data_IF_771113858413
#
_entry.id   IF_771113858413
#
_cell.length_a   1.000
_cell.length_b   1.000
_cell.length_c   1.000
_cell.angle_alpha   90.00
_cell.angle_beta   90.00
_cell.angle_gamma   90.00
#
_symmetry.space_group_name_H-M   'P 1'
#
loop_
_entity.id
_entity.type
_entity.pdbx_description
1 polymer ?
#
# COMPACT_ATOMS: atom_id res chain seq x y z
N UNK A 1 25.86 39.50 27.90
CA UNK A 1 26.04 38.96 28.62
C UNK A 1 27.14 39.52 29.72
N UNK A 2 26.39 40.08 30.34
CA UNK A 2 27.51 40.78 31.55
C UNK A 2 28.58 39.48 32.48
N UNK A 3 30.12 40.21 32.37
CA UNK A 3 30.71 39.44 32.95
C UNK A 3 30.56 38.66 34.55
N UNK A 4 29.74 39.66 35.18
CA UNK A 4 29.12 38.76 36.57
C UNK A 4 27.88 37.49 36.16
N UNK A 5 26.96 37.79 35.19
CA UNK A 5 26.34 36.67 35.28
C UNK A 5 27.22 35.34 34.38
N UNK A 6 28.30 35.17 34.08
CA UNK A 6 28.85 34.41 33.60
C UNK A 6 29.94 33.85 34.91
N UNK A 7 30.44 34.35 35.66
CA UNK A 7 31.23 34.40 36.90
C UNK A 7 30.16 33.18 37.69
N UNK A 8 29.12 33.96 37.96
CA UNK A 8 27.76 33.35 38.67
C UNK A 8 27.23 32.24 37.73
N UNK A 9 27.14 32.07 36.88
CA UNK A 9 26.95 30.49 35.87
C UNK A 9 28.16 29.34 36.11
N UNK A 10 29.67 29.98 36.06
CA UNK A 10 30.54 29.05 36.54
C UNK A 10 30.28 29.00 37.95
N UNK A 11 30.41 29.68 38.67
CA UNK A 11 30.13 29.45 40.61
C UNK A 11 29.15 28.11 40.40
N UNK A 12 28.10 28.35 39.96
CA UNK A 12 26.60 27.37 40.46
C UNK A 12 27.07 26.36 39.52
N UNK A 13 27.87 26.23 38.46
CA UNK A 13 27.65 24.98 37.56
C UNK A 13 28.72 23.92 38.51
N UNK A 14 29.76 24.88 39.06
CA UNK A 14 31.02 24.11 39.88
C UNK A 14 30.43 23.17 40.96
N UNK A 15 29.24 24.45 41.85
CA UNK A 15 29.24 23.81 43.04
C UNK A 15 27.94 22.60 42.84
N UNK A 16 26.85 22.51 41.53
CA UNK A 16 26.05 21.58 41.09
C UNK A 16 26.85 20.07 41.29
N UNK A 17 27.78 20.48 40.00
CA UNK A 17 29.37 19.21 39.87
C UNK A 17 29.13 18.33 41.11
N UNK A 18 30.22 19.10 41.91
CA UNK A 18 30.46 18.63 43.65
C UNK A 18 29.40 18.30 44.12
N UNK A 19 28.39 18.64 44.24
CA UNK A 19 26.88 18.58 44.93
C UNK A 19 26.82 16.96 44.21
N UNK A 20 26.46 16.93 42.72
CA UNK A 20 25.78 15.44 42.33
C UNK A 20 27.17 14.45 42.44
N UNK A 21 28.19 15.06 42.45
CA UNK A 21 29.37 13.99 42.69
C UNK A 21 29.28 13.05 43.95
N UNK A 22 29.13 14.22 44.81
CA UNK A 22 29.18 13.83 46.43
C UNK A 22 27.57 12.30 46.61
N UNK A 23 26.45 12.91 46.01
CA UNK A 23 25.42 12.00 46.11
C UNK A 23 25.60 10.69 45.08
N UNK A 24 26.38 10.56 44.60
CA UNK A 24 26.72 9.50 43.65
C UNK A 24 27.61 8.40 44.31
N UNK A 25 29.14 9.22 44.72
CA UNK A 25 29.63 8.26 44.89
C UNK A 25 30.49 8.34 46.78
N UNK A 26 29.88 9.30 47.44
CA UNK A 26 29.73 9.35 48.74
C UNK A 26 30.86 9.68 48.96
N UNK A 27 31.64 10.42 50.49
CA UNK A 27 33.23 10.78 50.74
C UNK A 27 34.36 10.28 50.29
N UNK A 28 34.51 9.83 48.83
CA UNK A 28 35.75 9.39 48.83
C UNK A 28 36.53 9.96 47.76
N UNK A 29 37.90 10.13 48.12
CA UNK A 29 38.87 10.86 47.54
C UNK A 29 39.92 10.17 46.57
N UNK A 30 39.15 9.25 45.54
CA UNK A 30 39.35 8.69 44.52
C UNK A 30 39.41 9.28 43.04
N UNK A 31 40.77 9.92 42.46
CA UNK A 31 41.09 10.88 42.05
C UNK A 31 41.06 10.48 40.29
N UNK A 32 39.87 9.37 40.43
CA UNK A 32 39.27 8.92 38.65
C UNK A 32 38.53 9.71 37.96
N UNK A 33 38.94 10.16 36.81
CA UNK A 33 37.83 10.94 36.47
C UNK A 33 37.07 10.14 35.54
N UNK A 34 35.39 9.95 36.19
CA UNK A 34 35.04 8.75 35.69
C UNK A 34 34.38 9.74 34.20
N UNK A 35 34.91 8.89 33.36
CA UNK A 35 34.08 9.64 32.10
C UNK A 35 32.74 8.57 31.82
N UNK A 36 31.61 9.35 32.45
CA UNK A 36 30.28 9.00 32.76
C UNK A 36 29.56 8.74 31.42
N UNK A 37 28.95 7.82 30.68
CA UNK A 37 28.92 7.49 29.48
C UNK A 37 27.46 8.01 29.05
N UNK A 38 27.36 9.36 30.33
CA UNK A 38 25.98 9.90 29.95
C UNK A 38 25.88 10.50 28.46
N UNK A 39 26.97 10.70 28.02
CA UNK A 39 26.59 11.84 26.18
C UNK A 39 26.36 10.36 25.25
N UNK A 40 27.30 9.25 25.79
CA UNK A 40 26.46 7.87 25.12
C UNK A 40 25.12 7.69 25.21
N UNK A 41 24.71 7.02 26.22
CA UNK A 41 23.43 7.11 26.66
C UNK A 41 22.66 8.12 26.28
N UNK A 42 22.51 9.16 26.05
CA UNK A 42 22.00 10.24 25.64
C UNK A 42 21.80 9.66 23.99
N UNK A 43 23.31 10.03 23.37
CA UNK A 43 23.04 9.54 22.42
C UNK A 43 22.11 8.27 21.95
N UNK A 44 22.10 7.30 22.49
CA UNK A 44 21.79 6.17 22.03
C UNK A 44 20.46 6.50 22.33
N UNK A 45 19.36 6.82 23.06
CA UNK A 45 18.01 7.43 23.38
C UNK A 45 17.26 7.99 22.03
N UNK A 46 18.74 9.12 21.55
CA UNK A 46 18.12 9.81 20.72
C UNK A 46 18.17 8.70 19.19
N UNK A 47 18.81 8.12 19.09
CA UNK A 47 18.74 7.24 17.97
C UNK A 47 17.80 5.95 17.72
N UNK A 48 17.24 5.72 19.26
CA UNK A 48 16.54 4.78 19.41
C UNK A 48 14.95 5.13 18.80
N UNK A 49 14.66 6.28 19.59
CA UNK A 49 13.60 7.59 19.48
C UNK A 49 13.54 7.44 17.75
N UNK A 50 14.36 7.98 17.07
CA UNK A 50 14.40 8.27 15.43
C UNK A 50 14.10 6.79 14.71
N UNK A 51 14.94 5.55 14.75
CA UNK A 51 14.19 4.67 14.55
C UNK A 51 13.17 4.15 14.95
N UNK A 52 12.67 3.87 16.02
CA UNK A 52 11.04 3.65 16.21
C UNK A 52 10.07 4.45 15.28
N UNK A 53 10.30 5.88 15.74
CA UNK A 53 10.02 7.13 14.45
C UNK A 53 9.41 6.50 12.94
N UNK A 54 11.05 6.25 12.47
CA UNK A 54 10.98 5.58 11.03
C UNK A 54 10.03 4.21 10.72
N UNK A 55 10.22 3.04 12.01
CA UNK A 55 9.61 2.06 11.58
C UNK A 55 8.30 2.12 11.53
N UNK A 56 7.41 3.02 12.89
CA UNK A 56 5.97 3.36 12.85
C UNK A 56 5.45 4.46 11.48
N UNK A 57 6.30 5.20 10.91
CA UNK A 57 6.24 6.05 9.87
C UNK A 57 6.07 5.00 8.62
N UNK A 58 6.82 4.01 8.38
CA UNK A 58 6.85 3.34 7.14
C UNK A 58 5.87 1.96 7.23
N UNK A 59 5.64 1.70 8.00
CA UNK A 59 4.33 0.71 8.35
C UNK A 59 3.17 1.04 8.34
N UNK A 60 2.89 2.95 8.62
CA UNK A 60 2.03 3.49 8.02
C UNK A 60 1.39 3.70 6.86
N UNK A 61 2.37 4.33 6.00
CA UNK A 61 2.44 4.47 4.88
C UNK A 61 2.36 2.95 3.62
N UNK A 62 2.72 2.36 4.10
CA UNK A 62 2.72 1.25 3.27
C UNK A 62 0.95 0.87 3.85
N UNK A 63 0.30 0.30 5.42
CA UNK A 63 -0.56 0.18 5.71
C UNK A 63 -1.88 0.59 4.82
N UNK A 64 -1.30 2.31 4.59
CA UNK A 64 -2.33 3.57 3.74
C UNK A 64 -2.19 3.09 1.87
N UNK A 65 -0.91 3.06 1.87
CA UNK A 65 -0.79 2.57 -0.10
C UNK A 65 -1.84 1.15 -0.28
N UNK A 66 -1.85 0.56 0.50
CA UNK A 66 -2.61 -1.05 0.48
C UNK A 66 -4.16 -1.15 0.74
N UNK A 67 -4.37 -0.22 1.81
CA UNK A 67 -5.70 -0.23 1.77
C UNK A 67 -6.06 0.93 0.19
N UNK A 68 -6.03 1.80 0.21
CA UNK A 68 -5.94 2.37 -1.23
C UNK A 68 -6.33 1.75 -2.44
N UNK A 69 -4.99 1.11 -2.57
CA UNK A 69 -5.46 -0.22 -3.80
C UNK A 69 -6.61 -1.25 -3.71
N UNK A 70 -6.89 -1.50 -2.58
CA UNK A 70 -8.02 -2.30 -2.49
C UNK A 70 -9.29 -1.24 -2.73
N UNK A 71 -9.27 -0.55 -2.20
CA UNK A 71 -10.88 0.49 -2.06
C UNK A 71 -10.81 1.03 -3.70
N UNK A 72 -9.73 1.06 -4.58
CA UNK A 72 -9.67 0.88 -6.28
C UNK A 72 -9.86 0.76 -6.55
N UNK A 73 -9.51 -0.92 -6.57
CA UNK A 73 -9.85 -2.54 -7.10
C UNK A 73 -11.21 -2.25 -7.09
N UNK A 74 -11.64 -2.55 -5.87
CA UNK A 74 -13.56 -2.64 -5.62
C UNK A 74 -14.35 -1.41 -6.60
N UNK A 75 -13.86 -0.09 -6.88
CA UNK A 75 -14.40 1.01 -7.37
C UNK A 75 -13.95 1.14 -8.66
N UNK A 76 -12.93 0.02 -9.21
CA UNK A 76 -12.36 0.35 -10.83
C UNK A 76 -13.76 -0.87 -11.44
N UNK A 77 -13.61 -2.62 -10.60
CA UNK A 77 -14.84 -3.29 -10.72
C UNK A 77 -16.61 -2.63 -10.87
N UNK A 78 -16.59 -1.84 -10.17
CA UNK A 78 -17.78 -0.99 -9.74
C UNK A 78 -18.07 -0.43 -11.41
N UNK A 79 -16.96 0.91 -11.46
CA UNK A 79 -17.00 1.50 -12.68
C UNK A 79 -17.03 0.72 -13.88
N UNK A 80 -16.38 -0.55 -14.41
CA UNK A 80 -15.93 -1.23 -15.96
C UNK A 80 -17.64 -1.87 -15.89
N UNK A 81 -18.53 -2.25 -14.51
CA UNK A 81 -19.65 -2.45 -14.61
C UNK A 81 -20.63 -1.06 -15.39
N UNK A 82 -20.33 -0.29 -15.33
CA UNK A 82 -20.50 0.85 -15.68
C UNK A 82 -20.50 1.75 -16.79
N UNK A 83 -19.07 1.28 -17.60
CA UNK A 83 -18.68 1.92 -18.80
C UNK A 83 -19.35 1.62 -20.03
N UNK A 84 -19.31 2.48 -21.01
CA UNK A 84 -19.94 3.03 -22.05
C UNK A 84 -19.51 2.39 -23.53
N UNK A 85 -19.90 1.86 -23.86
CA UNK A 85 -19.61 0.54 -24.93
C UNK A 85 -19.41 1.02 -26.55
N UNK A 86 -18.92 0.43 -27.62
CA UNK A 86 -19.14 0.41 -29.11
C UNK A 86 -20.12 0.65 -29.38
N UNK A 87 -20.79 1.62 -29.98
CA UNK A 87 -22.15 2.08 -30.63
C UNK A 87 -22.67 0.90 -31.50
N UNK A 88 -23.95 0.00 -30.90
CA UNK A 88 -24.65 -0.84 -31.91
C UNK A 88 -25.08 -0.56 -33.31
N UNK A 89 -24.64 -1.27 -34.05
CA UNK A 89 -24.53 -0.74 -35.73
C UNK A 89 -25.52 -1.51 -36.15
N UNK A 90 -26.40 -1.45 -37.06
CA UNK A 90 -27.56 -2.02 -38.33
C UNK A 90 -27.04 -3.55 -38.18
N UNK A 91 -25.22 -3.94 -38.80
CA UNK A 91 -25.02 -4.57 -38.61
C UNK A 91 -24.05 -5.69 -38.15
N UNK A 92 -24.21 -5.06 -36.59
CA UNK A 92 -23.63 -5.77 -35.52
C UNK A 92 -24.57 -5.30 -34.25
N UNK A 93 -25.65 -6.09 -34.30
CA UNK A 93 -26.89 -5.48 -33.09
C UNK A 93 -26.33 -6.17 -31.53
N UNK A 94 -26.86 -5.29 -30.73
CA UNK A 94 -26.76 -5.51 -29.82
C UNK A 94 -27.43 -6.88 -29.66
N UNK A 95 -26.99 -7.77 -28.77
CA UNK A 95 -27.78 -8.61 -28.13
C UNK A 95 -28.81 -8.31 -26.70
N UNK A 96 -30.08 -8.51 -26.55
CA UNK A 96 -30.70 -7.70 -25.47
C UNK A 96 -30.23 -8.89 -24.38
N UNK A 97 -29.86 -10.20 -24.56
CA UNK A 97 -29.52 -10.74 -23.27
C UNK A 97 -28.38 -10.88 -22.78
N UNK A 98 -27.27 -10.75 -23.83
CA UNK A 98 -25.97 -10.75 -23.19
C UNK A 98 -25.25 -9.54 -22.86
N UNK A 99 -25.89 -8.58 -23.42
CA UNK A 99 -25.11 -6.94 -23.87
C UNK A 99 -24.05 -7.44 -24.80
N UNK A 100 -23.82 -8.11 -25.63
CA UNK A 100 -23.02 -8.37 -26.61
C UNK A 100 -23.12 -7.75 -28.01
N UNK A 101 -22.17 -7.09 -28.68
CA UNK A 101 -22.35 -7.11 -29.90
C UNK A 101 -22.64 -8.47 -30.60
N UNK A 102 -23.82 -9.10 -31.01
CA UNK A 102 -24.19 -9.70 -32.10
C UNK A 102 -23.79 -9.93 -33.69
N UNK A 103 -22.81 -10.69 -34.34
CA UNK A 103 -22.56 -10.56 -35.69
C UNK A 103 -23.69 -11.71 -36.42
N UNK A 104 -25.24 -11.18 -36.87
CA UNK A 104 -25.87 -12.32 -37.33
C UNK A 104 -25.26 -13.27 -38.42
N UNK A 105 -24.11 -12.88 -39.03
CA UNK A 105 -23.18 -13.62 -40.25
C UNK A 105 -22.40 -14.65 -39.53
N UNK A 106 -21.57 -14.03 -38.97
CA UNK A 106 -20.90 -15.20 -38.20
C UNK A 106 -20.99 -16.32 -36.77
N UNK A 107 -21.92 -15.48 -36.38
CA UNK A 107 -22.83 -15.92 -34.84
C UNK A 107 -22.18 -15.79 -33.72
N UNK A 108 -21.31 -15.30 -34.03
CA UNK A 108 -19.79 -15.05 -33.10
C UNK A 108 -20.25 -13.79 -31.97
N UNK A 109 -20.52 -13.69 -30.82
CA UNK A 109 -20.42 -12.05 -29.81
C UNK A 109 -18.73 -11.66 -29.79
N UNK A 110 -19.00 -10.16 -29.67
CA UNK A 110 -17.73 -9.62 -29.50
C UNK A 110 -18.34 -8.61 -28.43
N UNK A 111 -17.01 -8.30 -27.14
CA UNK A 111 -17.13 -7.64 -26.54
C UNK A 111 -17.60 -5.83 -26.90
N UNK A 112 -18.36 -5.21 -27.01
CA UNK A 112 -18.27 -3.69 -27.39
C UNK A 112 -17.39 -2.96 -26.25
N UNK A 113 -17.04 -3.34 -25.32
CA UNK A 113 -16.17 -2.56 -24.57
C UNK A 113 -14.49 -2.65 -25.02
N UNK A 114 -14.03 -3.91 -25.35
CA UNK A 114 -12.86 -4.45 -25.84
C UNK A 114 -12.59 -4.34 -27.47
N UNK A 115 -13.99 -4.94 -28.24
CA UNK A 115 -13.71 -5.80 -29.20
C UNK A 115 -13.44 -6.81 -29.73
N UNK A 116 -12.91 -7.83 -27.98
CA UNK A 116 -12.89 -9.19 -28.34
C UNK A 116 -13.96 -10.17 -28.41
N UNK A 117 -13.20 -10.96 -29.00
CA UNK A 117 -14.18 -12.32 -29.21
C UNK A 117 -14.50 -12.52 -27.78
N UNK A 118 -15.78 -12.53 -27.63
CA UNK A 118 -16.81 -13.89 -26.48
C UNK A 118 -17.07 -14.77 -26.57
N UNK A 119 -16.86 -15.98 -26.05
CA UNK A 119 -17.42 -17.08 -25.65
C UNK A 119 -18.87 -17.14 -25.53
N UNK A 120 -19.65 -17.71 -26.38
CA UNK A 120 -21.10 -17.36 -26.36
C UNK A 120 -21.57 -18.62 -24.63
N UNK A 121 -20.86 -19.69 -24.77
CA UNK A 121 -20.91 -20.73 -22.96
C UNK A 121 -20.82 -20.19 -22.23
N UNK A 122 -19.64 -19.23 -21.80
CA UNK A 122 -19.05 -18.47 -20.54
C UNK A 122 -19.05 -17.54 -20.52
N UNK A 123 -19.37 -16.69 -21.48
CA UNK A 123 -19.46 -14.93 -21.95
C UNK A 123 -18.31 -14.23 -21.11
N UNK A 124 -17.22 -14.57 -21.69
CA UNK A 124 -15.87 -14.75 -21.32
C UNK A 124 -15.34 -14.16 -22.44
N UNK A 125 -14.28 -12.94 -22.48
CA UNK A 125 -13.53 -12.80 -23.95
C UNK A 125 -11.84 -13.48 -23.58
N UNK A 126 -11.35 -13.54 -24.52
CA UNK A 126 -10.27 -14.08 -25.49
C UNK A 126 -9.40 -12.94 -25.47
N UNK A 127 -8.38 -12.66 -25.16
CA UNK A 127 -7.54 -11.49 -25.38
C UNK A 127 -6.21 -11.90 -26.25
N UNK A 128 -5.88 -11.48 -27.54
CA UNK A 128 -4.70 -11.87 -28.32
C UNK A 128 -3.52 -12.84 -27.66
N UNK A 129 -3.33 -12.51 -26.36
CA UNK A 129 -2.28 -13.45 -25.57
C UNK A 129 -2.44 -14.63 -25.16
N UNK A 130 -4.25 -14.66 -25.51
CA UNK A 130 -4.75 -16.20 -25.06
C UNK A 130 -5.62 -15.88 -23.33
N UNK A 131 -5.59 -14.61 -22.98
CA UNK A 131 -5.93 -14.60 -21.30
C UNK A 131 -7.20 -13.71 -21.50
N UNK A 132 -8.50 -14.80 -20.56
CA UNK A 132 -9.70 -14.91 -20.44
C UNK A 132 -10.02 -13.60 -19.31
N UNK A 133 -10.79 -12.72 -20.08
CA UNK A 133 -11.11 -11.09 -19.56
C UNK A 133 -12.79 -11.61 -19.55
N UNK A 134 -13.45 -11.28 -18.19
CA UNK A 134 -14.88 -11.07 -17.92
C UNK A 134 -14.99 -9.66 -19.09
N UNK A 135 -15.62 -9.82 -19.81
CA UNK A 135 -16.21 -7.95 -20.33
C UNK A 135 -16.96 -7.33 -19.46
N UNK A 136 -18.28 -8.00 -18.73
CA UNK A 136 -18.64 -6.82 -17.08
C UNK A 136 -18.01 -6.16 -16.71
N UNK A 137 -16.65 -6.23 -16.40
CA UNK A 137 -16.07 -5.95 -15.34
C UNK A 137 -14.54 -5.39 -15.29
N UNK A 138 -14.13 -6.08 -17.19
CA UNK A 138 -12.68 -5.57 -17.75
C UNK A 138 -11.64 -6.52 -16.87
N UNK A 139 -11.65 -7.77 -16.32
CA UNK A 139 -11.15 -8.22 -15.15
C UNK A 139 -10.16 -9.25 -15.78
N UNK A 140 -9.06 -9.84 -15.86
CA UNK A 140 -8.75 -11.00 -15.92
C UNK A 140 -9.42 -12.34 -15.08
N UNK A 141 -9.79 -13.18 -15.70
CA UNK A 141 -10.10 -14.58 -14.78
C UNK A 141 -9.04 -15.35 -15.02
N UNK A 142 -8.48 -15.81 -13.62
CA UNK A 142 -8.05 -16.87 -13.48
C UNK A 142 -8.81 -18.25 -13.72
N UNK A 143 -8.74 -19.33 -14.87
CA UNK A 143 -9.49 -20.06 -14.86
C UNK A 143 -9.11 -21.78 -13.44
N UNK A 144 -7.91 -21.19 -13.14
CA UNK A 144 -7.35 -22.31 -12.07
C UNK A 144 -7.75 -21.90 -10.60
N UNK A 145 -7.80 -21.11 -10.55
CA UNK A 145 -8.45 -20.58 -9.16
C UNK A 145 -10.15 -19.71 -8.87
N UNK A 146 -10.01 -19.67 -9.73
CA UNK A 146 -11.46 -18.79 -10.50
C UNK A 146 -11.46 -17.15 -10.05
N UNK A 147 -9.76 -16.96 -9.68
CA UNK A 147 -9.92 -15.17 -8.51
C UNK A 147 -10.06 -14.37 -9.88
N UNK A 148 -10.51 -13.12 -9.89
CA UNK A 148 -10.22 -12.13 -10.76
C UNK A 148 -8.96 -10.95 -10.61
N UNK A 149 -8.27 -10.57 -11.67
CA UNK A 149 -7.18 -9.98 -11.57
C UNK A 149 -7.76 -8.25 -11.65
N UNK A 150 -7.90 -7.16 -11.33
CA UNK A 150 -7.56 -6.24 -12.10
C UNK A 150 -6.21 -5.73 -12.49
N UNK A 151 -6.03 -5.20 -14.37
CA UNK A 151 -5.24 -5.33 -15.06
C UNK A 151 -4.61 -3.83 -14.70
N UNK A 152 -5.22 -3.12 -14.04
CA UNK A 152 -5.03 -1.68 -13.99
C UNK A 152 -3.85 -2.00 -12.34
N UNK A 153 -4.04 -2.75 -11.82
CA UNK A 153 -3.57 -2.33 -9.88
C UNK A 153 -2.77 -3.70 -10.09
N UNK A 154 -3.18 -4.67 -10.63
CA UNK A 154 -2.75 -6.06 -10.61
C UNK A 154 -2.75 -6.68 -9.15
N UNK A 155 -4.08 -6.42 -8.74
CA UNK A 155 -5.09 -6.74 -7.36
C UNK A 155 -6.10 -7.65 -8.38
N UNK A 156 -5.59 -9.43 -6.55
CA UNK A 156 -6.37 -10.30 -6.93
C UNK A 156 -7.73 -10.21 -6.08
N UNK A 157 -8.66 -10.37 -6.38
CA UNK A 157 -9.77 -10.88 -5.70
C UNK A 157 -10.51 -11.69 -5.50
N UNK A 158 -11.13 -12.38 -5.12
CA UNK A 158 -11.69 -13.73 -4.61
C UNK A 158 -13.32 -13.30 -4.88
N UNK A 159 -14.03 -13.62 -5.93
CA UNK A 159 -15.47 -13.40 -6.05
C UNK A 159 -16.06 -13.79 -5.19
N UNK A 160 -16.27 -14.76 -4.58
CA UNK A 160 -16.79 -15.27 -3.86
C UNK A 160 -16.55 -14.91 -2.37
N UNK A 161 -15.72 -14.30 -1.82
CA UNK A 161 -15.91 -13.91 -0.50
C UNK A 161 -15.51 -12.39 -0.49
N UNK A 162 -15.43 -11.96 -1.87
CA UNK A 162 -14.95 -10.34 -1.49
C UNK A 162 -13.42 -9.71 -1.23
N UNK A 163 -12.94 -10.94 -1.33
CA UNK A 163 -11.43 -10.20 -0.37
C UNK A 163 -10.37 -9.84 -1.48
N UNK A 164 -9.72 -9.07 -0.99
CA UNK A 164 -8.06 -9.51 -1.94
C UNK A 164 -7.44 -11.04 -1.16
N UNK A 165 -6.99 -11.74 -2.37
CA UNK A 165 -5.95 -12.78 -2.43
C UNK A 165 -4.78 -11.72 -2.11
N UNK A 166 -3.53 -12.33 -0.65
CA UNK A 166 -2.52 -11.30 -0.77
C UNK A 166 -2.09 -12.77 -1.60
N UNK A 167 -1.50 -12.65 -2.36
CA UNK A 167 -0.32 -13.59 -3.42
C UNK A 167 0.85 -13.57 -2.33
N UNK A 168 1.34 -15.01 -2.02
CA UNK A 168 2.24 -14.83 -0.96
C UNK A 168 3.20 -14.87 -1.92
N UNK A 169 3.97 -13.35 -1.96
CA UNK A 169 5.23 -12.89 -2.20
C UNK A 169 6.23 -14.11 -2.21
N UNK A 170 6.73 -15.26 -3.18
CA UNK A 170 7.67 -15.91 -2.48
C UNK A 170 9.46 -15.42 -2.78
#
# INVERSE_FOLDING_TARGET
MTDRDRILVESTRTHRERLSSALSFGALEQRRKVNTNVRRFIGSVVIAAVAGVGCLGFSFVVNLLDNRKEDQAVASFRAALAANPIPETPDMPLDPETGFLADPVSGNFIDPQTGFFVDRETGLAEDPDGNLIDPRIDWYLDTETGYYTDPATGVTIDPATQRVVEEEKK
#
